data_IF_024694412404
#
_entry.id   IF_024694412404
#
_cell.length_a   1.000
_cell.length_b   1.000
_cell.length_c   1.000
_cell.angle_alpha   90.00
_cell.angle_beta   90.00
_cell.angle_gamma   90.00
#
_symmetry.space_group_name_H-M   'P 1'
#
loop_
_entity.id
_entity.type
_entity.pdbx_description
1 polymer ?
#
# COMPACT_ATOMS: atom_id res chain seq x y z
N UNK A 1 -19.40 -13.23 8.80
CA UNK A 1 -19.54 -11.88 8.37
C UNK A 1 -20.87 -11.48 7.45
N UNK A 2 -20.24 -11.76 6.16
CA UNK A 2 -21.46 -11.66 4.94
C UNK A 2 -22.48 -12.84 5.13
N UNK A 3 -22.16 -13.90 5.17
CA UNK A 3 -22.88 -14.92 5.58
C UNK A 3 -24.27 -14.50 6.36
N UNK A 4 -23.92 -13.75 7.43
CA UNK A 4 -24.72 -13.57 8.43
C UNK A 4 -25.52 -12.64 8.71
N UNK A 5 -24.74 -10.72 8.06
CA UNK A 5 -25.43 -9.96 7.86
C UNK A 5 -26.04 -9.75 6.06
N UNK A 6 -25.61 -11.19 5.37
CA UNK A 6 -26.54 -10.43 4.01
C UNK A 6 -27.79 -11.00 3.41
N UNK A 7 -28.31 -12.12 4.02
CA UNK A 7 -29.44 -12.11 4.29
C UNK A 7 -30.57 -10.73 4.83
N UNK A 8 -29.34 -9.97 5.63
CA UNK A 8 -30.73 -8.67 5.44
C UNK A 8 -30.57 -8.11 4.55
N UNK A 9 -29.57 -7.76 3.73
CA UNK A 9 -29.38 -6.74 2.81
C UNK A 9 -30.16 -7.60 1.52
N UNK A 10 -30.50 -8.61 1.57
CA UNK A 10 -31.04 -8.99 0.05
C UNK A 10 -29.86 -9.80 -0.31
N UNK A 11 -28.75 -10.28 -0.24
CA UNK A 11 -27.53 -10.60 -0.57
C UNK A 11 -28.00 -12.21 -0.39
N UNK A 12 -28.29 -12.57 -1.13
CA UNK A 12 -27.84 -13.96 -0.98
C UNK A 12 -27.09 -14.68 -1.33
N UNK A 13 -26.91 -16.20 -1.38
CA UNK A 13 -25.61 -16.77 -1.14
C UNK A 13 -25.10 -17.17 -2.45
N UNK A 14 -25.80 -16.91 -3.60
CA UNK A 14 -25.07 -16.99 -4.56
C UNK A 14 -24.10 -15.70 -5.24
N UNK A 15 -25.25 -14.79 -4.92
CA UNK A 15 -24.20 -13.31 -4.52
C UNK A 15 -22.81 -13.20 -4.19
N UNK A 16 -22.99 -13.96 -2.72
CA UNK A 16 -21.98 -13.51 -1.87
C UNK A 16 -20.69 -15.00 -2.52
N UNK A 17 -20.95 -15.46 -3.33
CA UNK A 17 -20.30 -16.40 -4.16
C UNK A 17 -19.88 -16.09 -4.91
N UNK A 18 -20.57 -15.13 -5.85
CA UNK A 18 -20.11 -14.24 -7.21
C UNK A 18 -19.03 -13.67 -6.64
N UNK A 19 -19.50 -12.65 -5.55
CA UNK A 19 -18.02 -11.50 -5.38
C UNK A 19 -16.78 -12.35 -4.64
N UNK A 20 -16.81 -12.97 -3.84
CA UNK A 20 -15.74 -14.18 -3.33
C UNK A 20 -14.99 -14.38 -4.89
N UNK A 21 -15.88 -14.98 -5.97
CA UNK A 21 -14.74 -15.76 -6.95
C UNK A 21 -14.13 -14.40 -7.46
N UNK A 22 -14.55 -13.36 -7.78
CA UNK A 22 -14.53 -12.12 -8.71
C UNK A 22 -13.22 -11.33 -7.68
N UNK A 23 -13.27 -11.20 -6.75
CA UNK A 23 -12.49 -11.27 -5.33
C UNK A 23 -10.88 -11.76 -5.94
N UNK A 24 -11.26 -13.00 -5.42
CA UNK A 24 -10.15 -13.91 -5.55
C UNK A 24 -9.58 -14.14 -7.11
N UNK A 25 -10.25 -13.58 -8.07
CA UNK A 25 -9.12 -13.60 -9.50
C UNK A 25 -8.79 -12.15 -9.28
N UNK A 26 -9.38 -11.04 -8.44
CA UNK A 26 -8.82 -9.44 -8.83
C UNK A 26 -7.65 -10.06 -8.16
N UNK A 27 -7.46 -10.91 -6.67
CA UNK A 27 -6.17 -10.95 -6.53
C UNK A 27 -5.05 -11.71 -7.17
N UNK A 28 -5.44 -12.41 -8.21
CA UNK A 28 -4.42 -13.42 -8.56
C UNK A 28 -4.11 -12.45 -9.98
N UNK A 29 -4.82 -11.41 -10.40
CA UNK A 29 -4.09 -10.54 -11.23
C UNK A 29 -3.27 -9.58 -11.18
N UNK A 30 -3.46 -8.58 -9.76
CA UNK A 30 -2.21 -8.15 -9.36
C UNK A 30 -1.00 -8.99 -8.83
N UNK A 31 -1.25 -9.88 -8.49
CA UNK A 31 0.28 -11.00 -7.95
C UNK A 31 0.75 -11.66 -9.30
N UNK A 32 0.14 -10.99 -10.92
CA UNK A 32 0.94 -11.30 -11.88
C UNK A 32 1.51 -10.88 -12.42
N UNK A 33 0.78 -9.08 -12.42
CA UNK A 33 1.46 -7.72 -12.97
C UNK A 33 3.25 -7.68 -12.66
N UNK A 34 3.83 -7.11 -13.81
CA UNK A 34 5.36 -7.13 -13.63
C UNK A 34 5.49 -6.05 -12.96
N UNK A 35 6.43 -6.47 -11.35
CA UNK A 35 6.76 -5.04 -10.70
C UNK A 35 8.03 -4.35 -11.41
N UNK A 36 7.99 -2.94 -11.14
CA UNK A 36 9.48 -2.12 -11.44
C UNK A 36 9.94 -2.96 -9.84
N UNK A 37 11.30 -3.46 -9.82
CA UNK A 37 11.78 -4.21 -8.55
C UNK A 37 12.38 -2.69 -7.92
N UNK A 38 11.90 -2.65 -6.45
CA UNK A 38 12.04 -1.70 -5.58
C UNK A 38 13.66 -1.06 -5.88
N UNK A 39 15.11 -2.47 -6.27
CA UNK A 39 16.17 -1.54 -6.32
C UNK A 39 16.61 -0.56 -7.36
N UNK A 40 15.57 -1.03 -8.74
CA UNK A 40 15.82 -0.38 -9.58
C UNK A 40 14.82 1.29 -10.13
N UNK A 41 13.90 1.09 -8.78
CA UNK A 41 13.53 2.25 -8.26
C UNK A 41 14.23 3.08 -7.35
N UNK A 42 14.69 2.41 -6.60
CA UNK A 42 16.00 3.56 -5.62
C UNK A 42 16.88 4.15 -6.24
N UNK A 43 17.35 3.11 -7.64
CA UNK A 43 18.37 3.90 -8.56
C UNK A 43 18.11 4.73 -9.21
N UNK A 44 16.70 5.01 -9.44
CA UNK A 44 16.02 6.24 -10.66
C UNK A 44 15.66 7.23 -9.28
N UNK A 45 15.68 7.20 -8.23
CA UNK A 45 15.56 7.94 -7.19
C UNK A 45 16.59 8.74 -6.78
N UNK A 46 17.77 7.97 -6.92
CA UNK A 46 19.00 9.07 -6.76
C UNK A 46 19.46 9.92 -7.89
N UNK A 47 18.87 9.48 -9.32
CA UNK A 47 19.05 10.15 -10.32
C UNK A 47 18.16 11.27 -10.09
N UNK A 48 17.28 11.74 -9.61
CA UNK A 48 15.93 12.45 -9.88
C UNK A 48 15.52 13.33 -8.71
N UNK A 49 16.64 13.80 -8.34
CA UNK A 49 16.46 15.35 -7.10
C UNK A 49 16.22 16.48 -8.27
N UNK A 50 15.94 16.21 -9.31
CA UNK A 50 15.52 17.69 -10.65
C UNK A 50 14.15 17.53 -11.44
N UNK A 51 13.52 16.95 -10.71
CA UNK A 51 11.93 16.82 -11.20
C UNK A 51 11.05 17.72 -10.78
N UNK A 52 11.39 18.59 -9.76
CA UNK A 52 10.25 19.21 -9.82
C UNK A 52 10.11 20.53 -10.59
N UNK A 53 8.63 20.13 -10.68
CA UNK A 53 7.53 21.08 -11.33
C UNK A 53 7.64 20.98 -13.23
N UNK A 54 6.54 20.47 -13.42
CA UNK A 54 5.97 21.36 -14.84
C UNK A 54 4.36 20.78 -14.93
N UNK A 55 4.20 19.61 -14.41
CA UNK A 55 2.31 19.22 -14.75
C UNK A 55 1.64 18.67 -13.73
N UNK A 56 1.72 18.90 -12.23
CA UNK A 56 0.73 18.15 -11.32
C UNK A 56 -0.45 18.83 -11.00
N UNK A 57 -0.96 20.02 -11.58
CA UNK A 57 -1.89 20.57 -11.52
C UNK A 57 -3.37 20.06 -12.09
N UNK A 58 -3.60 18.84 -13.39
CA UNK A 58 -4.79 18.76 -13.49
C UNK A 58 -5.02 17.29 -13.27
N UNK A 59 -4.31 16.70 -12.35
CA UNK A 59 -4.71 15.61 -11.81
C UNK A 59 -5.40 15.64 -10.75
N UNK A 60 -7.17 14.73 -10.93
CA UNK A 60 -7.69 14.76 -9.46
C UNK A 60 -6.26 13.52 -8.57
N UNK A 61 -6.66 14.14 -6.99
CA UNK A 61 -6.01 13.42 -5.63
C UNK A 61 -6.19 11.95 -6.11
N UNK A 62 -7.45 11.38 -6.33
CA UNK A 62 -7.25 10.37 -6.88
C UNK A 62 -6.57 9.77 -8.22
N UNK A 63 -6.50 10.15 -8.77
CA UNK A 63 -5.76 10.10 -10.05
C UNK A 63 -4.03 9.76 -9.83
N UNK A 64 -3.56 10.71 -8.41
CA UNK A 64 -2.35 10.78 -8.47
C UNK A 64 -2.07 9.56 -7.20
N UNK A 65 -2.88 9.16 -6.70
CA UNK A 65 -2.47 8.67 -5.53
C UNK A 65 -2.79 6.99 -6.61
N UNK A 66 -3.53 6.24 -7.25
CA UNK A 66 -3.32 5.47 -8.25
C UNK A 66 -2.55 5.23 -8.87
N UNK A 67 -1.50 6.71 -9.18
CA UNK A 67 -0.53 6.60 -10.59
C UNK A 67 1.04 6.31 -9.47
N UNK A 68 0.86 6.81 -7.87
CA UNK A 68 1.73 7.14 -7.16
C UNK A 68 1.89 5.38 -6.57
N UNK A 69 0.79 4.79 -6.25
CA UNK A 69 0.53 3.47 -6.10
C UNK A 69 1.50 2.76 -7.32
N UNK A 70 0.97 2.88 -8.64
CA UNK A 70 1.61 2.42 -9.64
C UNK A 70 3.05 2.13 -9.71
N UNK A 71 3.30 3.30 -9.24
CA UNK A 71 4.76 4.59 -9.77
C UNK A 71 5.74 3.37 -8.19
N UNK A 72 5.18 3.60 -7.04
CA UNK A 72 5.54 3.18 -5.92
C UNK A 72 5.70 1.77 -5.57
N UNK A 73 6.32 0.68 -6.16
CA UNK A 73 6.40 -0.83 -5.56
C UNK A 73 6.50 -1.20 -4.22
N UNK A 74 6.64 -0.08 -3.58
CA UNK A 74 6.53 -0.37 -1.75
C UNK A 74 5.41 0.30 -1.14
N UNK A 75 4.85 0.01 -0.66
CA UNK A 75 3.90 0.81 0.80
C UNK A 75 3.37 0.03 1.88
N UNK A 76 3.03 0.34 2.98
CA UNK A 76 3.09 0.36 4.56
C UNK A 76 1.83 1.27 5.23
N UNK A 77 0.65 -0.11 5.53
CA UNK A 77 -0.45 0.33 5.64
C UNK A 77 -0.27 -0.30 7.38
N UNK A 78 -0.83 0.49 8.48
CA UNK A 78 -0.83 0.16 9.94
C UNK A 78 -1.17 0.95 10.79
N UNK A 79 -1.30 0.53 12.34
CA UNK A 79 -1.16 1.64 13.05
C UNK A 79 0.24 2.14 13.83
N UNK A 80 0.17 3.11 14.27
CA UNK A 80 1.29 3.57 14.85
C UNK A 80 1.16 3.62 16.45
N UNK A 81 2.00 3.08 17.36
CA UNK A 81 1.81 3.18 18.88
C UNK A 81 2.45 4.22 19.42
N UNK A 82 3.85 4.31 19.34
CA UNK A 82 4.40 5.73 19.34
C UNK A 82 5.26 6.04 18.39
N UNK A 83 5.62 7.27 18.49
CA UNK A 83 6.41 8.03 17.74
C UNK A 83 7.29 9.17 18.67
N UNK A 84 8.29 8.89 18.55
CA UNK A 84 9.48 9.47 19.45
C UNK A 84 10.75 10.18 18.32
N UNK A 85 11.05 11.45 18.86
CA UNK A 85 11.84 11.96 18.38
C UNK A 85 13.62 12.57 19.49
N UNK A 86 14.69 12.42 19.03
CA UNK A 86 15.45 13.08 20.16
C UNK A 86 16.89 13.02 19.11
N UNK A 87 16.60 14.38 19.13
CA UNK A 87 17.40 15.24 18.30
C UNK A 87 17.43 14.98 17.07
N UNK A 88 18.05 14.28 15.83
CA UNK A 88 17.40 14.24 14.60
C UNK A 88 16.99 12.82 14.20
N UNK A 89 16.70 11.73 15.69
CA UNK A 89 16.67 10.33 15.04
C UNK A 89 14.59 10.13 15.63
N UNK A 90 14.87 9.85 14.64
CA UNK A 90 12.97 9.66 14.63
C UNK A 90 12.63 7.86 15.25
N UNK A 91 11.96 7.51 15.88
CA UNK A 91 12.04 6.08 16.28
C UNK A 91 10.63 6.22 16.32
N UNK A 92 9.82 5.02 15.71
CA UNK A 92 8.55 5.02 15.03
C UNK A 92 8.24 3.22 15.70
N UNK A 93 6.89 2.66 16.60
CA UNK A 93 6.53 1.98 16.86
C UNK A 93 5.30 1.53 16.41
N UNK A 94 5.14 0.33 15.03
CA UNK A 94 3.75 0.42 14.44
C UNK A 94 3.33 -1.06 15.05
N UNK A 95 1.77 -1.03 14.41
CA UNK A 95 1.04 -2.33 14.76
C UNK A 95 0.30 -2.96 13.89
N UNK A 96 -0.37 -4.36 13.69
CA UNK A 96 -1.01 -4.71 13.11
C UNK A 96 -1.02 -4.21 11.27
N UNK A 97 -0.19 -4.33 10.82
CA UNK A 97 -0.36 -3.60 9.24
C UNK A 97 0.86 -4.34 8.60
N UNK A 98 0.85 -4.14 7.37
CA UNK A 98 1.50 -5.21 6.11
C UNK A 98 2.34 -4.06 5.39
N UNK A 99 2.86 -4.88 5.05
CA UNK A 99 4.38 -3.96 3.46
C UNK A 99 3.87 -4.72 2.50
N UNK A 100 3.67 -3.66 1.48
CA UNK A 100 3.61 -4.55 0.21
C UNK A 100 5.00 -3.79 -0.15
N UNK A 101 6.23 -4.94 -0.44
CA UNK A 101 7.47 -5.10 -1.15
C UNK A 101 7.21 -5.92 -2.47
N UNK A 102 7.61 -5.53 -3.71
CA UNK A 102 7.52 -6.13 -5.08
C UNK A 102 6.41 -6.93 -5.39
N UNK A 103 5.66 -6.72 -5.07
CA UNK A 103 4.22 -7.41 -4.96
C UNK A 103 3.93 -8.41 -3.93
N UNK A 104 4.78 -8.81 -2.72
CA UNK A 104 4.86 -9.14 -1.70
C UNK A 104 4.32 -8.73 -0.33
N UNK A 105 2.84 -9.00 -0.30
CA UNK A 105 2.28 -8.55 1.03
C UNK A 105 2.73 -9.11 2.55
N UNK A 106 3.63 -8.43 2.89
CA UNK A 106 4.45 -9.10 4.53
C UNK A 106 3.57 -8.49 5.61
N UNK A 107 2.66 -9.33 6.05
CA UNK A 107 1.87 -8.76 7.46
C UNK A 107 2.84 -8.74 8.86
N UNK A 108 2.94 -7.83 9.79
CA UNK A 108 3.09 -8.05 10.84
C UNK A 108 2.55 -7.22 12.36
N UNK A 109 2.91 -8.11 13.36
CA UNK A 109 1.88 -7.97 14.21
C UNK A 109 2.91 -6.35 15.06
N UNK A 110 4.08 -6.29 15.15
CA UNK A 110 4.59 -5.31 15.73
C UNK A 110 5.66 -5.22 14.77
N UNK A 111 6.22 -3.52 14.77
CA UNK A 111 7.63 -3.09 13.75
C UNK A 111 7.67 -1.69 13.85
N UNK A 112 9.31 -1.59 13.98
CA UNK A 112 10.05 -0.44 14.47
C UNK A 112 11.21 0.11 13.49
N UNK A 113 10.97 1.40 13.38
CA UNK A 113 11.52 1.86 12.05
C UNK A 113 12.39 3.04 12.98
N UNK A 114 13.49 3.06 12.74
CA UNK A 114 14.87 4.06 12.95
C UNK A 114 15.28 4.75 11.97
N UNK A 115 14.94 5.98 11.63
CA UNK A 115 15.17 7.21 10.61
C UNK A 115 16.18 8.31 11.60
N UNK A 116 17.43 8.24 10.61
CA UNK A 116 18.16 9.02 10.76
C UNK A 116 18.36 10.85 10.69
N UNK A 117 17.42 10.66 9.55
CA UNK A 117 16.91 11.74 9.16
C UNK A 117 16.07 12.51 8.24
N UNK A 118 15.52 14.06 8.03
CA UNK A 118 14.53 14.00 7.33
C UNK A 118 15.34 15.31 6.11
#
# INVERSE_FOLDING_TARGET
MLEQEGPMHSIDRDMAYSIQREWLKNLEVLQSEPVVNTADLAELQERDESFEDSHSDLLSEEDRLDRLERQIGVYMVCFFTKVTKTKTKWKCSFKNGFINLDNYDIPYSTATGEFLQW
#
